data_IF_977743386189
#
_entry.id   IF_977743386189
#
_cell.length_a   1.000
_cell.length_b   1.000
_cell.length_c   1.000
_cell.angle_alpha   90.00
_cell.angle_beta   90.00
_cell.angle_gamma   90.00
#
_symmetry.space_group_name_H-M   'P 1'
#
loop_
_entity.id
_entity.type
_entity.pdbx_description
1 polymer ?
#
# COMPACT_ATOMS: atom_id res chain seq x y z
N UNK A 1 -0.10 5.86 -33.71
CA UNK A 1 -0.41 5.38 -32.48
C UNK A 1 -1.59 6.35 -32.21
N UNK A 2 -3.17 6.16 -32.88
CA UNK A 2 -3.75 6.89 -32.06
C UNK A 2 -4.28 6.63 -30.94
N UNK A 3 -3.81 7.45 -29.33
CA UNK A 3 -4.85 7.50 -28.19
C UNK A 3 -6.34 7.64 -28.33
N UNK A 4 -7.07 6.31 -28.09
CA UNK A 4 -8.47 6.54 -28.39
C UNK A 4 -8.45 6.38 -26.76
N UNK A 5 -9.26 7.68 -26.18
CA UNK A 5 -9.91 7.63 -24.90
C UNK A 5 -10.93 6.58 -24.07
N UNK A 6 -11.70 5.91 -25.46
CA UNK A 6 -12.51 4.82 -25.52
C UNK A 6 -12.11 3.60 -25.33
N UNK A 7 -10.41 3.72 -25.32
CA UNK A 7 -9.40 2.10 -24.98
C UNK A 7 -10.31 1.53 -24.06
N UNK A 8 -10.66 0.10 -23.54
CA UNK A 8 -10.84 -0.63 -22.38
C UNK A 8 -10.25 -0.04 -21.23
N UNK A 9 -8.61 -0.35 -20.83
CA UNK A 9 -8.00 0.37 -20.57
C UNK A 9 -8.01 1.56 -19.33
N UNK A 10 -8.51 2.38 -20.14
CA UNK A 10 -8.25 3.69 -19.66
C UNK A 10 -9.67 3.94 -18.96
N UNK A 11 -10.68 3.34 -19.87
CA UNK A 11 -12.35 3.15 -18.81
C UNK A 11 -12.34 2.62 -17.75
N UNK A 12 -11.87 1.75 -17.73
CA UNK A 12 -11.67 0.50 -16.51
C UNK A 12 -10.78 1.74 -15.01
N UNK A 13 -10.14 1.90 -15.30
CA UNK A 13 -9.30 3.39 -14.70
C UNK A 13 -10.19 4.42 -13.88
N UNK A 14 -10.72 4.35 -15.08
CA UNK A 14 -11.82 5.72 -14.39
C UNK A 14 -13.37 4.75 -13.54
N UNK A 15 -13.73 4.22 -13.94
CA UNK A 15 -14.11 2.84 -13.30
C UNK A 15 -13.99 2.75 -12.15
N UNK A 16 -12.37 2.23 -11.79
CA UNK A 16 -12.23 1.90 -10.72
C UNK A 16 -12.22 2.99 -9.51
N UNK A 17 -11.88 4.32 -10.11
CA UNK A 17 -11.50 5.77 -9.36
C UNK A 17 -13.15 6.03 -8.65
N UNK A 18 -14.44 5.51 -9.79
CA UNK A 18 -15.46 5.78 -9.62
C UNK A 18 -16.05 5.26 -8.42
N UNK A 19 -15.69 3.67 -8.54
CA UNK A 19 -16.77 3.31 -7.31
C UNK A 19 -15.45 3.12 -5.99
N UNK A 20 -14.44 3.50 -6.33
CA UNK A 20 -13.58 3.92 -4.94
C UNK A 20 -14.12 5.08 -4.15
N UNK A 21 -14.34 6.29 -4.77
CA UNK A 21 -14.94 7.37 -3.76
C UNK A 21 -16.13 7.19 -2.78
N UNK A 22 -16.71 5.89 -3.22
CA UNK A 22 -17.84 5.90 -1.92
C UNK A 22 -17.04 5.26 -0.65
N UNK A 23 -15.89 4.37 -0.88
CA UNK A 23 -15.46 3.55 -0.21
C UNK A 23 -14.42 4.30 1.01
N UNK A 24 -13.95 5.36 0.22
CA UNK A 24 -13.02 6.42 0.94
C UNK A 24 -13.88 7.21 1.91
N UNK A 25 -14.78 8.27 1.30
CA UNK A 25 -16.38 8.52 2.22
C UNK A 25 -16.34 8.11 3.30
N UNK A 26 -16.50 6.75 2.80
CA UNK A 26 -17.34 5.72 3.88
C UNK A 26 -15.67 5.11 4.82
N UNK A 27 -14.81 5.32 4.47
CA UNK A 27 -13.50 4.73 5.68
C UNK A 27 -12.32 6.04 5.20
N UNK A 28 -12.38 7.02 5.99
CA UNK A 28 -11.96 8.76 6.14
C UNK A 28 -10.30 7.84 6.27
N UNK A 29 -9.78 6.57 7.20
CA UNK A 29 -8.85 6.72 7.79
C UNK A 29 -8.23 5.23 7.04
N UNK A 30 -9.04 4.43 5.94
CA UNK A 30 -8.07 4.39 5.22
C UNK A 30 -8.74 2.63 5.35
N UNK A 31 -8.60 1.54 4.10
CA UNK A 31 -9.07 0.18 4.77
C UNK A 31 -7.94 -0.66 4.57
N UNK A 32 -6.45 -0.92 4.82
CA UNK A 32 -5.02 -0.72 5.40
C UNK A 32 -4.80 -1.89 3.93
N UNK A 33 -3.78 -2.14 3.80
CA UNK A 33 -3.33 -2.99 2.37
C UNK A 33 -3.85 -3.76 2.04
N UNK A 34 -4.38 -3.77 1.22
CA UNK A 34 -5.02 -4.97 0.16
C UNK A 34 -6.83 -4.71 0.70
N UNK A 35 -7.27 -3.63 1.52
CA UNK A 35 -8.56 -3.22 1.85
C UNK A 35 -9.60 -3.43 0.49
N UNK A 36 -8.91 -2.69 -0.65
CA UNK A 36 -10.03 -2.38 -1.54
C UNK A 36 -9.96 -3.58 -2.21
N UNK A 37 -9.09 -4.46 -2.60
CA UNK A 37 -9.36 -5.89 -3.36
C UNK A 37 -9.86 -6.38 -2.85
N UNK A 38 -10.25 -6.99 -1.59
CA UNK A 38 -12.02 -7.43 -0.75
C UNK A 38 -12.50 -7.33 -0.43
N UNK A 39 -13.12 -6.17 -1.06
CA UNK A 39 -14.31 -5.10 -0.65
C UNK A 39 -15.05 -4.51 -1.98
N UNK A 40 -14.07 -4.32 -3.24
CA UNK A 40 -14.23 -3.53 -4.43
C UNK A 40 -15.94 -4.62 -4.94
N UNK A 41 -15.59 -5.98 -4.68
CA UNK A 41 -17.02 -6.24 -4.69
C UNK A 41 -18.29 -6.16 -4.39
N UNK A 42 -18.15 -5.10 -3.34
CA UNK A 42 -19.52 -4.54 -2.76
C UNK A 42 -20.14 -3.13 -3.27
N UNK A 43 -18.79 -2.94 -4.04
CA UNK A 43 -19.68 -1.53 -4.36
C UNK A 43 -19.06 -1.39 -6.62
N UNK A 44 -17.96 -2.28 -6.26
CA UNK A 44 -18.30 -2.15 -8.14
C UNK A 44 -19.44 -2.40 -8.79
N UNK A 45 -19.51 -1.33 -10.22
CA UNK A 45 -20.40 -1.10 -11.20
C UNK A 45 -20.16 -1.42 -12.39
N UNK A 46 -18.90 -2.43 -12.69
CA UNK A 46 -18.23 -3.30 -13.57
C UNK A 46 -17.97 -4.46 -12.99
N UNK A 47 -17.78 -5.32 -14.26
CA UNK A 47 -17.39 -6.50 -13.79
C UNK A 47 -15.61 -6.68 -13.82
N UNK A 48 -15.05 -6.01 -12.38
CA UNK A 48 -13.99 -6.29 -12.70
C UNK A 48 -13.11 -6.76 -11.95
N UNK A 49 -11.75 -7.31 -11.62
CA UNK A 49 -11.35 -7.62 -9.91
C UNK A 49 -9.82 -7.08 -10.65
N UNK A 50 -9.36 -6.58 -9.26
CA UNK A 50 -8.02 -5.39 -9.53
C UNK A 50 -7.84 -5.69 -7.75
N UNK A 51 -5.86 -5.66 -7.97
CA UNK A 51 -5.48 -5.60 -6.82
C UNK A 51 -5.15 -4.04 -6.17
N UNK A 52 -5.02 -3.45 -7.19
CA UNK A 52 -4.78 -1.84 -6.92
C UNK A 52 -5.91 -0.69 -7.85
N UNK A 53 -6.38 0.38 -7.82
CA UNK A 53 -6.47 1.16 -8.33
C UNK A 53 -6.70 1.82 -9.21
N UNK A 54 -5.10 1.47 -9.71
CA UNK A 54 -4.03 2.25 -11.25
C UNK A 54 -4.10 4.21 -10.85
N UNK A 55 -4.09 4.55 -10.16
CA UNK A 55 -3.89 5.71 -8.75
C UNK A 55 -3.46 5.94 -7.99
N UNK A 56 -2.15 6.04 -8.04
CA UNK A 56 -1.71 6.66 -6.25
C UNK A 56 -2.56 6.99 -5.43
N UNK A 57 -2.83 8.22 -5.56
CA UNK A 57 -3.58 8.97 -4.47
C UNK A 57 -4.84 8.55 -4.25
N UNK A 58 -5.75 7.55 -4.85
CA UNK A 58 -6.62 7.02 -4.72
C UNK A 58 -6.02 5.66 -3.72
N UNK A 59 -5.22 5.05 -4.35
CA UNK A 59 -4.60 4.02 -3.44
C UNK A 59 -4.37 4.22 -2.38
N UNK A 60 -3.49 5.47 -1.98
CA UNK A 60 -3.25 6.12 -0.75
C UNK A 60 -4.45 6.47 0.21
N UNK A 61 -5.45 6.74 -0.51
CA UNK A 61 -6.65 7.36 0.43
C UNK A 61 -7.40 5.81 0.76
N UNK A 62 -7.32 4.93 -0.14
CA UNK A 62 -7.69 3.67 0.54
C UNK A 62 -7.34 2.80 1.38
N UNK A 63 -5.90 3.11 1.26
CA UNK A 63 -4.68 2.15 1.87
C UNK A 63 -4.42 2.77 3.46
N UNK A 64 -4.18 4.21 3.46
CA UNK A 64 -3.83 4.27 4.54
C UNK A 64 -5.00 5.57 5.20
N UNK A 65 -5.62 6.37 4.24
CA UNK A 65 -6.42 7.32 4.67
C UNK A 65 -6.23 8.69 3.86
N UNK A 66 -7.05 9.71 4.84
CA UNK A 66 -7.08 10.86 4.00
C UNK A 66 -6.02 11.67 4.89
N UNK A 67 -5.49 11.46 5.99
CA UNK A 67 -4.87 12.04 6.90
C UNK A 67 -3.15 11.80 6.02
N UNK A 68 -2.23 10.41 5.97
CA UNK A 68 -1.29 10.53 4.95
C UNK A 68 -1.56 10.95 3.68
N UNK A 69 -2.24 10.77 3.28
CA UNK A 69 -2.60 11.42 1.68
C UNK A 69 -2.32 12.87 1.79
N UNK A 70 -2.89 13.84 2.57
CA UNK A 70 -2.51 15.27 2.64
C UNK A 70 -1.80 15.28 2.96
N UNK A 71 -0.64 14.64 3.97
CA UNK A 71 0.74 15.15 4.16
C UNK A 71 1.98 14.82 2.78
N UNK A 72 1.47 13.71 2.40
CA UNK A 72 2.46 13.24 1.92
C UNK A 72 1.96 14.33 0.24
N UNK A 73 1.41 14.50 -0.54
CA UNK A 73 0.84 15.02 -1.05
C UNK A 73 1.22 16.89 -0.65
N UNK A 74 1.20 17.02 -0.18
CA UNK A 74 1.74 18.53 0.86
C UNK A 74 2.98 18.35 1.12
N UNK A 75 3.92 17.66 0.82
CA UNK A 75 5.36 17.58 0.88
C UNK A 75 5.56 17.47 -0.61
N UNK A 76 5.15 16.88 -1.37
CA UNK A 76 5.42 16.62 -3.21
C UNK A 76 4.91 18.14 -3.86
N UNK A 77 3.85 18.45 -3.30
CA UNK A 77 3.52 19.56 -3.92
C UNK A 77 4.52 20.83 -3.27
N UNK A 78 4.78 20.94 -2.21
CA UNK A 78 5.46 22.30 -1.49
C UNK A 78 7.17 21.56 -2.60
N UNK A 79 7.60 20.65 -2.46
CA UNK A 79 9.42 20.49 -3.40
C UNK A 79 9.08 20.53 -4.70
N UNK A 80 7.64 20.24 -5.12
CA UNK A 80 7.79 21.10 -6.98
C UNK A 80 7.83 22.35 -6.73
N UNK A 81 6.48 23.04 -6.04
CA UNK A 81 6.30 24.29 -6.31
C UNK A 81 7.34 25.35 -5.97
N UNK A 82 8.14 24.71 -4.86
CA UNK A 82 8.94 25.90 -4.05
C UNK A 82 10.45 26.50 -5.18
N UNK A 83 10.33 27.69 -5.12
CA UNK A 83 11.52 28.30 -5.89
C UNK A 83 12.92 28.10 -5.81
N UNK A 84 13.30 27.28 -4.42
CA UNK A 84 14.47 26.74 -3.89
C UNK A 84 14.67 25.34 -4.42
N UNK A 85 13.93 24.50 -4.81
CA UNK A 85 13.78 23.21 -5.35
C UNK A 85 14.54 23.05 -6.72
N UNK A 86 15.96 22.63 -6.68
CA UNK A 86 16.98 22.18 -7.81
C UNK A 86 15.66 21.76 -9.17
N UNK A 87 16.02 22.18 -10.14
CA UNK A 87 15.09 22.14 -11.54
C UNK A 87 14.91 20.35 -11.60
N UNK A 88 15.97 19.77 -11.37
CA UNK A 88 16.11 18.35 -11.89
C UNK A 88 15.32 17.52 -10.65
N UNK A 89 15.28 18.15 -9.49
CA UNK A 89 14.34 17.62 -8.22
C UNK A 89 12.84 17.65 -8.95
N UNK A 90 12.27 18.78 -9.34
CA UNK A 90 11.23 19.12 -9.62
C UNK A 90 10.72 18.63 -10.69
N UNK A 91 11.68 18.40 -11.83
CA UNK A 91 11.35 17.51 -13.08
C UNK A 91 10.72 16.30 -12.38
N UNK A 92 11.73 15.53 -11.86
CA UNK A 92 11.76 14.24 -11.47
C UNK A 92 10.17 13.96 -10.91
N UNK A 93 9.96 14.76 -9.59
CA UNK A 93 8.96 14.42 -8.94
C UNK A 93 7.93 15.23 -10.20
N UNK A 94 7.63 16.07 -10.60
CA UNK A 94 6.65 16.00 -11.38
C UNK A 94 6.03 14.99 -12.58
N UNK A 95 7.56 14.21 -13.18
CA UNK A 95 7.31 12.85 -13.76
C UNK A 95 6.54 12.12 -12.97
N UNK A 96 7.12 11.82 -11.82
CA UNK A 96 6.57 10.58 -10.77
C UNK A 96 5.04 11.06 -10.53
N UNK A 97 4.77 12.38 -10.05
CA UNK A 97 3.25 12.90 -9.71
C UNK A 97 2.28 12.58 -10.96
N UNK A 98 2.51 12.76 -12.43
CA UNK A 98 2.02 12.28 -13.81
C UNK A 98 1.71 10.83 -14.04
N UNK A 99 2.88 10.42 -13.68
CA UNK A 99 2.49 8.85 -13.90
C UNK A 99 2.02 8.59 -12.72
N UNK A 100 1.93 8.61 -11.78
CA UNK A 100 0.97 8.43 -10.76
C UNK A 100 -0.36 8.47 -10.90
N UNK A 101 -0.61 9.34 -11.44
CA UNK A 101 -1.92 9.54 -11.57
C UNK A 101 -3.10 8.73 -12.45
N UNK A 102 -2.03 7.71 -12.97
CA UNK A 102 -2.44 6.78 -14.40
C UNK A 102 -1.70 5.53 -13.89
N UNK A 103 -0.94 5.19 -12.87
CA UNK A 103 -0.51 3.80 -12.42
C UNK A 103 -0.34 3.59 -10.63
N UNK A 104 -0.11 2.52 -10.38
CA UNK A 104 0.50 2.13 -8.91
C UNK A 104 1.77 2.27 -8.65
N UNK A 105 2.92 3.11 -8.45
CA UNK A 105 4.13 3.58 -8.31
C UNK A 105 4.37 3.10 -7.10
N UNK A 106 3.88 3.50 -5.73
CA UNK A 106 4.51 3.00 -4.74
C UNK A 106 4.23 1.78 -3.68
N UNK A 107 3.60 1.34 -4.90
CA UNK A 107 3.96 -0.39 -4.61
C UNK A 107 4.93 -1.05 -4.28
N UNK A 108 5.83 -0.59 -5.56
CA UNK A 108 7.40 -0.83 -5.50
C UNK A 108 8.21 -0.04 -4.69
N UNK A 109 8.95 -0.77 -3.31
CA UNK A 109 9.63 0.13 -2.32
C UNK A 109 10.56 1.14 -3.00
N UNK A 110 11.20 0.62 -4.07
CA UNK A 110 12.34 1.60 -4.55
C UNK A 110 11.52 2.79 -5.20
N UNK A 111 10.35 3.12 -5.41
CA UNK A 111 9.80 3.99 -6.03
C UNK A 111 9.77 5.37 -4.92
N UNK A 112 9.23 4.62 -3.60
CA UNK A 112 8.98 5.37 -2.12
C UNK A 112 10.25 6.17 -1.77
N UNK A 113 11.55 5.12 -2.26
CA UNK A 113 12.72 5.86 -2.14
C UNK A 113 13.19 7.05 -2.86
N UNK A 114 13.33 6.73 -4.16
CA UNK A 114 13.06 7.71 -5.08
C UNK A 114 12.57 8.77 -4.77
N UNK A 115 11.00 8.98 -4.21
CA UNK A 115 10.67 9.83 -4.12
C UNK A 115 11.16 10.70 -3.08
N UNK A 116 11.70 9.96 -1.57
CA UNK A 116 12.40 10.56 -0.30
C UNK A 116 13.41 11.44 -1.05
N UNK A 117 14.51 10.29 -2.35
CA UNK A 117 15.49 11.30 -2.36
C UNK A 117 15.81 12.99 -3.28
N UNK A 118 13.94 12.83 -4.01
CA UNK A 118 13.86 14.08 -4.53
C UNK A 118 13.39 15.01 -4.05
N UNK A 119 12.33 14.81 -2.72
CA UNK A 119 11.55 15.74 -1.91
C UNK A 119 12.56 16.88 -1.37
N UNK A 120 12.22 18.14 -1.52
CA UNK A 120 12.90 19.15 -0.71
C UNK A 120 12.77 19.52 0.57
N UNK A 121 13.90 18.42 1.65
CA UNK A 121 14.25 18.44 3.19
C UNK A 121 14.82 19.76 3.65
N UNK A 122 15.52 20.51 2.72
CA UNK A 122 16.35 21.72 3.25
C UNK A 122 15.45 23.05 4.21
N UNK A 123 14.48 22.91 4.18
CA UNK A 123 13.66 24.09 4.54
C UNK A 123 12.81 23.72 6.10
N UNK A 124 13.17 22.26 6.22
CA UNK A 124 12.29 21.44 7.78
C UNK A 124 13.24 22.55 8.99
N UNK A 125 12.27 23.11 9.23
CA UNK A 125 12.96 23.67 11.18
C UNK A 125 13.14 22.30 11.52
N UNK A 126 14.48 22.15 11.82
CA UNK A 126 14.93 20.70 12.80
C UNK A 126 14.03 21.58 14.88
N UNK A 127 13.15 20.58 14.90
CA UNK A 127 12.69 21.20 16.15
C UNK A 127 13.44 20.00 17.20
N UNK A 128 13.75 20.62 18.48
CA UNK A 128 14.22 19.25 19.76
C UNK A 128 13.14 18.44 19.91
N UNK A 129 12.95 17.44 19.09
CA UNK A 129 11.64 16.56 20.07
C UNK A 129 11.74 15.98 20.91
N UNK A 130 10.87 15.72 21.87
CA UNK A 130 11.36 15.49 23.50
C UNK A 130 11.79 13.89 23.18
N UNK A 131 13.07 13.72 24.27
CA UNK A 131 13.47 12.62 24.50
C UNK A 131 12.46 11.24 24.00
N UNK A 132 11.35 11.43 24.88
CA UNK A 132 10.08 10.44 25.34
C UNK A 132 9.48 10.39 23.34
N UNK A 133 9.58 11.46 22.92
CA UNK A 133 8.44 11.32 21.74
C UNK A 133 9.50 10.45 20.50
N UNK A 134 10.56 10.84 20.33
CA UNK A 134 11.90 10.47 19.85
C UNK A 134 11.98 8.94 20.27
N UNK A 135 11.62 8.53 21.57
CA UNK A 135 12.23 7.13 21.46
C UNK A 135 10.72 6.52 21.19
N UNK A 136 9.67 6.51 21.60
CA UNK A 136 8.12 6.12 21.04
C UNK A 136 8.43 6.03 19.67
N UNK A 137 8.82 6.88 18.89
CA UNK A 137 8.79 7.05 17.37
C UNK A 137 9.83 5.78 16.82
N UNK A 138 11.12 5.94 17.21
CA UNK A 138 11.89 4.87 17.11
C UNK A 138 11.56 3.72 17.16
N UNK A 139 10.91 3.40 18.81
CA UNK A 139 10.62 2.52 18.73
C UNK A 139 9.49 1.67 18.24
N UNK A 140 8.45 2.24 17.65
CA UNK A 140 7.42 2.13 16.59
C UNK A 140 7.96 1.73 15.21
N UNK A 141 9.22 2.35 15.12
CA UNK A 141 9.56 2.82 13.77
C UNK A 141 10.01 0.96 13.52
N UNK A 142 10.97 1.02 14.86
CA UNK A 142 11.54 -0.52 15.00
C UNK A 142 10.99 -1.61 14.60
N UNK A 143 9.69 -1.49 15.55
CA UNK A 143 8.49 -2.50 15.75
C UNK A 143 7.57 -2.99 14.18
N UNK A 144 7.37 -1.28 13.51
CA UNK A 144 6.81 -1.99 12.13
C UNK A 144 7.91 -2.54 11.28
N UNK A 145 9.55 -2.19 11.44
CA UNK A 145 10.37 -2.07 10.12
C UNK A 145 10.42 -3.99 10.58
N UNK A 146 10.66 -4.90 12.11
CA UNK A 146 10.76 -6.08 12.15
C UNK A 146 9.34 -6.55 11.63
N UNK A 147 8.10 -6.04 11.86
CA UNK A 147 7.39 -6.68 11.16
C UNK A 147 7.21 -6.61 9.76
N UNK A 148 7.67 -5.79 9.24
CA UNK A 148 7.67 -5.76 7.65
C UNK A 148 8.57 -7.16 7.69
N UNK A 149 9.74 -7.34 7.74
CA UNK A 149 10.66 -8.13 7.51
C UNK A 149 10.24 -9.46 7.73
N UNK A 150 9.32 -9.97 8.96
CA UNK A 150 8.47 -11.08 9.35
C UNK A 150 7.73 -11.76 8.18
N UNK A 151 7.08 -10.71 7.54
CA UNK A 151 5.87 -10.19 6.80
C UNK A 151 6.64 -11.17 5.25
N UNK A 152 7.50 -10.05 5.21
CA UNK A 152 8.32 -10.51 3.66
C UNK A 152 9.07 -11.94 3.86
N UNK A 153 10.11 -12.11 4.80
CA UNK A 153 10.92 -13.55 5.09
C UNK A 153 9.38 -14.67 4.98
N UNK A 154 8.30 -14.54 5.42
CA UNK A 154 6.84 -15.56 5.62
C UNK A 154 6.61 -15.46 4.08
N UNK A 155 6.45 -14.58 3.24
CA UNK A 155 5.89 -14.19 1.60
C UNK A 155 7.09 -15.16 1.19
N UNK A 156 8.42 -15.18 0.82
CA UNK A 156 9.41 -15.49 0.54
C UNK A 156 9.13 -17.17 0.39
N UNK A 157 8.73 -17.56 2.31
CA UNK A 157 8.96 -19.23 2.37
C UNK A 157 7.62 -19.62 2.15
N UNK A 158 6.46 -18.90 1.44
CA UNK A 158 5.19 -19.28 1.10
C UNK A 158 5.49 -19.36 -0.46
N UNK A 159 6.08 -18.44 -1.16
CA UNK A 159 6.27 -18.52 -2.22
C UNK A 159 7.25 -20.05 -2.82
N UNK A 160 8.15 -20.41 -1.90
CA UNK A 160 9.20 -21.37 -2.05
C UNK A 160 8.14 -22.68 -2.07
N UNK A 161 7.18 -22.68 -2.10
CA UNK A 161 6.14 -24.11 -0.98
C UNK A 161 6.13 -24.28 0.06
N UNK A 162 6.83 -23.51 1.05
CA UNK A 162 7.49 -24.25 2.56
C UNK A 162 6.43 -23.31 3.33
N UNK A 163 5.26 -24.06 3.48
CA UNK A 163 3.88 -23.25 3.85
C UNK A 163 4.07 -23.74 5.64
N UNK A 164 4.90 -24.27 5.74
CA UNK A 164 4.83 -24.56 7.67
C UNK A 164 5.90 -23.51 7.75
N UNK A 165 6.88 -23.11 7.48
CA UNK A 165 8.29 -22.25 7.49
C UNK A 165 6.95 -21.05 7.30
N UNK A 166 6.59 -20.45 6.04
CA UNK A 166 5.64 -19.43 6.50
C UNK A 166 4.91 -19.22 7.27
N UNK A 167 4.08 -19.92 7.97
CA UNK A 167 3.55 -19.54 9.58
C UNK A 167 3.85 -19.80 10.21
N UNK A 168 5.39 -20.08 10.84
CA UNK A 168 6.11 -20.00 11.68
C UNK A 168 6.72 -19.00 11.94
N UNK A 169 7.17 -18.58 10.76
CA UNK A 169 7.46 -17.21 10.54
C UNK A 169 6.63 -15.85 11.20
N UNK A 170 5.47 -15.80 10.09
CA UNK A 170 4.40 -14.91 10.60
C UNK A 170 3.20 -15.56 10.81
N UNK A 171 2.52 -16.09 11.76
CA UNK A 171 1.09 -16.71 11.53
C UNK A 171 0.28 -16.45 11.06
N UNK A 172 0.18 -14.79 10.87
CA UNK A 172 -1.19 -13.86 10.12
C UNK A 172 -0.70 -14.31 8.63
N UNK A 173 -0.06 -15.03 8.26
CA UNK A 173 -0.32 -15.69 6.78
C UNK A 173 -1.06 -16.18 6.21
N UNK A 174 -2.58 -15.48 5.88
CA UNK A 174 -3.40 -17.05 5.41
C UNK A 174 -3.73 -17.45 4.42
N UNK A 175 -2.39 -17.02 3.70
CA UNK A 175 -2.04 -17.69 2.06
C UNK A 175 -1.47 -19.06 2.59
N UNK A 176 -0.53 -18.62 3.99
CA UNK A 176 -0.10 -19.78 3.95
C UNK A 176 -1.01 -20.78 4.56
N UNK A 177 -1.48 -20.05 5.48
CA UNK A 177 -2.67 -21.35 6.18
C UNK A 177 -3.56 -21.99 5.22
N UNK A 178 -4.26 -21.08 4.46
CA UNK A 178 -4.72 -21.74 3.34
C UNK A 178 -4.66 -23.03 2.59
N UNK A 179 -3.19 -22.61 2.02
CA UNK A 179 -2.29 -23.54 1.86
C UNK A 179 -1.82 -25.07 2.64
N UNK A 180 -1.63 -24.56 3.59
CA UNK A 180 -2.00 -25.61 4.89
C UNK A 180 -3.08 -26.45 5.08
N UNK A 181 -4.19 -25.72 4.92
CA UNK A 181 -5.46 -26.63 4.93
C UNK A 181 -5.70 -27.42 4.01
N UNK A 182 -5.38 -26.92 2.38
CA UNK A 182 -5.81 -27.77 1.47
C UNK A 182 -4.60 -28.85 1.43
N UNK A 183 -3.47 -29.35 1.89
CA UNK A 183 -3.01 -30.32 2.53
C UNK A 183 -3.30 -30.92 3.36
N UNK A 184 -4.07 -30.69 3.85
CA UNK A 184 -4.25 -31.51 5.46
C UNK A 184 -5.23 -32.65 5.31
N UNK A 185 -4.45 -33.66 5.70
CA UNK A 185 -5.26 -35.31 5.51
C UNK A 185 -6.11 -35.20 6.52
N UNK A 186 -5.90 -34.95 7.42
CA UNK A 186 -6.87 -35.38 8.52
C UNK A 186 -7.70 -34.15 9.47
N UNK A 187 -8.68 -34.31 9.84
CA UNK A 187 -10.03 -33.59 10.19
C UNK A 187 -9.86 -33.03 10.92
N UNK A 188 -8.83 -33.36 12.34
CA UNK A 188 -8.33 -32.68 13.20
C UNK A 188 -7.58 -31.50 13.24
N UNK A 189 -6.37 -31.66 12.28
CA UNK A 189 -5.28 -30.65 11.29
C UNK A 189 -6.18 -29.82 10.86
N UNK A 190 -7.16 -30.02 9.72
CA UNK A 190 -7.86 -29.48 9.14
C UNK A 190 -8.73 -28.11 9.81
N UNK A 191 -9.60 -28.43 10.93
CA UNK A 191 -10.24 -28.06 12.36
C UNK A 191 -9.00 -26.73 12.69
N UNK A 192 -8.74 -27.63 13.58
CA UNK A 192 -7.44 -26.42 14.14
C UNK A 192 -6.81 -25.46 13.63
N UNK A 193 -6.20 -25.45 12.00
CA UNK A 193 -5.86 -24.61 11.10
C UNK A 193 -6.92 -23.82 10.76
N UNK A 194 -8.27 -23.95 10.21
CA UNK A 194 -9.36 -23.54 10.06
C UNK A 194 -10.15 -22.47 11.44
N UNK A 195 -9.61 -22.75 12.40
CA UNK A 195 -9.97 -21.78 13.70
C UNK A 195 -9.38 -20.96 13.48
N UNK A 196 -7.68 -21.03 13.46
CA UNK A 196 -6.97 -20.09 13.04
C UNK A 196 -7.21 -18.54 12.44
N UNK A 197 -7.69 -19.28 10.97
CA UNK A 197 -8.01 -18.30 9.82
C UNK A 197 -9.73 -17.77 10.29
N UNK A 198 -10.32 -18.37 11.13
CA UNK A 198 -11.45 -17.17 11.46
C UNK A 198 -11.17 -16.46 12.95
N UNK A 199 -10.34 -16.46 13.41
CA UNK A 199 -9.76 -15.33 14.19
C UNK A 199 -8.86 -14.47 13.83
N UNK A 200 -8.05 -14.81 13.13
CA UNK A 200 -7.90 -13.36 12.48
C UNK A 200 -8.61 -12.17 10.97
#
# INVERSE_FOLDING_TARGET
TNISFGASTFLGRILYVQDALPLILKHPFGLGYYGYYFIQQSVQTGVYTVVNAHNELIQILLDAGVIPAVFMGAAVLRSVFTKRTQSRNRIVLSIMILHSLFDYDFQFLAMGFVLILFLDMRNIKTQKVPVLTGTVVGLTGAAAAALSIMCGVSDVCYTSGNYKAAEKVYSGNTMAQLALLTKADKAEEMKAIAEKVIVD
#
